data_IF_865797167902
#
_entry.id   IF_865797167902
#
_cell.length_a   1.000
_cell.length_b   1.000
_cell.length_c   1.000
_cell.angle_alpha   90.00
_cell.angle_beta   90.00
_cell.angle_gamma   90.00
#
_symmetry.space_group_name_H-M   'P 1'
#
loop_
_entity.id
_entity.type
_entity.pdbx_description
1 polymer ?
#
# COMPACT_ATOMS: atom_id res chain seq x y z
N UNK A 1 26.34 81.29 13.96
CA UNK A 1 27.69 81.77 13.16
C UNK A 1 27.58 80.35 12.24
N UNK A 2 27.16 81.03 11.31
CA UNK A 2 26.88 80.11 9.64
C UNK A 2 28.03 79.86 9.16
N UNK A 3 28.25 78.80 8.78
CA UNK A 3 29.06 78.04 7.45
C UNK A 3 28.05 77.10 6.85
N UNK A 4 27.07 76.86 6.10
CA UNK A 4 27.13 76.70 4.80
C UNK A 4 28.03 75.78 3.73
N UNK A 5 27.20 74.96 2.96
CA UNK A 5 27.08 74.42 2.42
C UNK A 5 27.82 72.83 2.04
N UNK A 6 27.58 71.54 1.48
CA UNK A 6 26.81 71.75 0.48
C UNK A 6 26.10 70.11 0.65
N UNK A 7 24.56 69.83 0.45
CA UNK A 7 24.34 68.29 -0.41
C UNK A 7 24.70 68.28 -1.69
N UNK A 8 25.32 66.68 -2.19
CA UNK A 8 24.31 66.27 -3.10
C UNK A 8 23.67 64.32 -2.55
N UNK A 9 22.78 64.32 -2.53
CA UNK A 9 22.26 63.11 -3.15
C UNK A 9 22.95 61.93 -3.35
N UNK A 10 22.01 60.70 -2.90
CA UNK A 10 21.81 59.96 -3.58
C UNK A 10 22.61 58.50 -3.38
N UNK A 11 22.55 57.19 -2.79
CA UNK A 11 21.96 55.79 -2.70
C UNK A 11 21.65 55.31 -1.36
N UNK A 12 20.57 54.52 -1.55
CA UNK A 12 20.24 53.75 0.02
C UNK A 12 20.53 52.47 -0.49
N UNK A 13 21.06 51.78 0.29
CA UNK A 13 21.17 50.43 0.06
C UNK A 13 21.53 50.21 1.83
N UNK A 14 19.91 49.86 2.63
CA UNK A 14 20.20 48.94 3.52
C UNK A 14 20.62 47.35 3.64
N UNK A 15 21.79 47.11 4.40
CA UNK A 15 21.85 46.18 5.53
C UNK A 15 21.61 45.09 5.21
N UNK A 16 22.74 43.57 5.74
CA UNK A 16 22.27 42.49 5.10
C UNK A 16 22.70 41.73 3.93
N UNK A 17 23.41 40.94 3.98
CA UNK A 17 23.45 39.53 3.55
C UNK A 17 24.49 38.48 4.16
N UNK A 18 24.12 37.76 5.18
CA UNK A 18 25.34 37.12 5.77
C UNK A 18 24.68 35.49 5.21
N UNK A 19 25.58 34.74 4.38
CA UNK A 19 26.19 33.43 3.99
C UNK A 19 24.90 32.91 3.21
N UNK A 20 24.64 33.19 2.11
CA UNK A 20 23.69 32.42 1.06
C UNK A 20 25.26 31.43 0.29
N UNK A 21 25.71 30.37 0.98
CA UNK A 21 26.06 29.85 0.63
C UNK A 21 24.71 28.12 0.38
N UNK A 22 24.07 28.44 -0.56
CA UNK A 22 23.31 27.15 -0.73
C UNK A 22 24.01 25.66 -0.81
N UNK A 23 23.76 25.64 0.55
CA UNK A 23 23.91 23.59 0.46
C UNK A 23 22.75 23.16 0.21
N UNK A 24 23.03 22.89 -1.32
CA UNK A 24 21.81 21.78 -1.66
C UNK A 24 22.08 20.46 -1.05
N UNK A 25 20.98 20.64 -0.06
CA UNK A 25 20.56 19.64 0.77
C UNK A 25 20.08 18.68 -0.75
N UNK A 26 20.91 17.85 -1.53
CA UNK A 26 20.44 16.71 -1.77
C UNK A 26 19.91 15.37 -0.85
N UNK A 27 18.50 14.97 -1.24
CA UNK A 27 17.89 13.73 -0.31
C UNK A 27 19.33 12.81 -0.23
N UNK A 28 19.55 12.54 1.05
CA UNK A 28 20.75 11.28 0.72
C UNK A 28 20.27 9.99 0.73
N UNK A 29 20.14 10.08 -1.10
CA UNK A 29 19.31 8.53 -1.26
C UNK A 29 19.94 7.46 -0.33
N UNK A 30 21.07 7.33 -0.11
CA UNK A 30 22.02 6.29 0.85
C UNK A 30 20.78 6.34 2.12
N UNK A 31 20.56 7.35 2.88
CA UNK A 31 20.22 7.07 4.02
C UNK A 31 18.80 6.46 3.68
N UNK A 32 17.94 6.57 2.82
CA UNK A 32 16.27 6.21 2.29
C UNK A 32 16.51 4.58 2.07
N UNK A 33 17.55 3.95 1.53
CA UNK A 33 17.91 3.03 0.63
C UNK A 33 18.12 2.07 2.18
N UNK A 34 18.95 2.89 2.87
CA UNK A 34 19.46 2.09 3.92
C UNK A 34 17.67 1.67 5.38
N UNK A 35 17.48 2.89 4.87
CA UNK A 35 16.07 2.55 5.79
C UNK A 35 15.29 1.57 5.40
N UNK A 36 15.10 1.35 4.19
CA UNK A 36 14.20 0.71 3.37
C UNK A 36 14.78 -1.35 2.97
N UNK A 37 16.64 -0.95 3.33
CA UNK A 37 16.82 -2.19 3.31
C UNK A 37 16.70 -2.94 4.37
N UNK A 38 16.54 -2.29 6.07
CA UNK A 38 15.81 -3.07 7.20
C UNK A 38 14.08 -3.19 6.91
N UNK A 39 13.67 -2.61 6.43
CA UNK A 39 12.00 -2.64 6.36
C UNK A 39 11.29 -4.47 6.86
N UNK A 40 11.49 -4.14 8.15
CA UNK A 40 10.61 -5.54 8.84
C UNK A 40 9.18 -5.34 8.74
N UNK A 41 8.03 -6.53 8.59
CA UNK A 41 6.37 -6.22 8.38
C UNK A 41 6.17 -5.29 9.36
N UNK A 42 6.49 -4.99 10.09
CA UNK A 42 6.52 -4.22 11.49
C UNK A 42 6.64 -2.44 10.99
N UNK A 43 7.67 -2.36 10.74
CA UNK A 43 8.13 -0.99 9.80
C UNK A 43 7.18 -0.97 8.64
N UNK A 44 7.06 -1.74 8.04
CA UNK A 44 6.19 -1.35 6.94
C UNK A 44 4.77 -1.07 7.20
N UNK A 45 3.97 -1.42 8.53
CA UNK A 45 2.80 -0.95 8.98
C UNK A 45 3.29 0.08 9.31
N UNK A 46 4.13 0.60 10.03
CA UNK A 46 4.18 2.11 10.72
C UNK A 46 4.37 2.99 9.43
N UNK A 47 5.06 3.12 8.33
CA UNK A 47 4.88 3.48 7.02
C UNK A 47 3.80 3.68 6.36
N UNK A 48 3.12 2.46 6.58
CA UNK A 48 1.71 2.43 5.94
C UNK A 48 0.14 3.08 6.28
N UNK A 49 0.83 3.72 8.01
CA UNK A 49 -0.64 4.40 8.90
C UNK A 49 -0.62 5.60 8.94
N UNK A 50 0.95 6.22 8.10
CA UNK A 50 0.82 7.73 8.49
C UNK A 50 0.10 8.40 7.46
N UNK A 51 -0.81 9.51 8.50
CA UNK A 51 -1.97 9.72 7.94
C UNK A 51 -1.26 11.26 6.75
N UNK A 52 -0.14 11.69 7.03
CA UNK A 52 0.16 12.27 6.16
C UNK A 52 0.43 12.28 4.47
N UNK A 53 0.29 10.65 4.30
CA UNK A 53 0.91 10.02 3.14
C UNK A 53 -0.56 10.02 1.79
N UNK A 54 -0.39 10.34 0.88
CA UNK A 54 -1.85 10.09 0.12
C UNK A 54 -1.03 8.70 -0.28
N UNK A 55 -2.57 8.09 -0.24
CA UNK A 55 -3.34 6.81 -0.85
C UNK A 55 -2.77 6.66 -2.18
N UNK A 56 -3.15 7.55 -2.72
CA UNK A 56 -3.26 7.61 -4.04
C UNK A 56 -1.34 7.82 -4.86
N UNK A 57 -0.47 8.03 -4.46
CA UNK A 57 0.91 8.04 -4.48
C UNK A 57 1.39 7.18 -3.72
N UNK A 58 0.86 6.52 -3.06
CA UNK A 58 1.63 5.23 -1.81
C UNK A 58 1.69 3.84 -3.11
N UNK A 59 1.52 3.80 -4.15
CA UNK A 59 1.67 2.47 -4.97
C UNK A 59 2.98 2.60 -5.02
N UNK A 60 3.63 3.46 -6.00
CA UNK A 60 5.40 3.45 -6.09
C UNK A 60 6.10 3.49 -5.51
N UNK A 61 5.71 3.90 -4.09
CA UNK A 61 6.92 3.95 -3.13
C UNK A 61 6.73 2.25 -2.74
N UNK A 62 5.55 1.96 -2.04
CA UNK A 62 5.51 0.83 -1.87
C UNK A 62 6.05 -0.66 -2.62
N UNK A 63 6.09 -0.06 -4.33
CA UNK A 63 6.70 -0.91 -5.61
C UNK A 63 7.65 -1.05 -4.98
N UNK A 64 8.99 0.25 -4.81
CA UNK A 64 10.09 0.36 -4.77
C UNK A 64 10.61 -0.38 -3.35
N UNK A 65 9.95 -0.29 -2.50
CA UNK A 65 10.30 -1.25 -1.27
C UNK A 65 10.52 -2.30 -0.88
N UNK A 66 8.71 -2.88 -1.74
CA UNK A 66 9.24 -4.53 -1.85
C UNK A 66 10.34 -4.74 -2.71
N UNK A 67 10.76 -3.92 -3.75
CA UNK A 67 11.30 -4.20 -4.86
C UNK A 67 13.08 -4.58 -4.51
N UNK A 68 13.44 -3.74 -3.33
CA UNK A 68 14.72 -3.73 -2.82
C UNK A 68 14.27 -4.82 -1.62
N UNK A 69 13.20 -5.81 -1.21
CA UNK A 69 13.42 -6.47 -0.19
C UNK A 69 14.28 -7.76 -0.87
N UNK A 70 14.63 -8.64 -0.33
CA UNK A 70 15.29 -9.75 -0.39
C UNK A 70 13.81 -11.02 -0.77
N UNK A 71 12.69 -11.06 0.01
CA UNK A 71 12.03 -11.46 0.38
C UNK A 71 10.53 -10.63 0.34
N UNK A 72 10.04 -10.51 -1.08
CA UNK A 72 8.80 -9.35 -1.18
C UNK A 72 7.70 -9.76 -0.50
N UNK A 73 7.28 -10.96 -0.79
CA UNK A 73 6.33 -11.77 -0.54
C UNK A 73 6.01 -12.13 1.04
N UNK A 74 7.43 -12.59 1.73
CA UNK A 74 7.35 -12.46 2.79
C UNK A 74 7.11 -11.84 3.75
N UNK A 75 7.51 -10.31 3.23
CA UNK A 75 7.69 -9.30 4.01
C UNK A 75 6.18 -8.61 4.12
N UNK A 76 5.29 -8.75 2.60
CA UNK A 76 4.00 -8.51 2.60
C UNK A 76 3.19 -9.46 3.56
N UNK A 77 3.45 -10.22 3.83
CA UNK A 77 2.89 -11.79 4.26
C UNK A 77 3.11 -10.88 6.26
N UNK A 78 4.26 -10.78 6.58
CA UNK A 78 4.63 -10.23 7.96
C UNK A 78 4.17 -8.85 8.00
N UNK A 79 3.60 -7.69 7.00
CA UNK A 79 3.01 -6.55 7.42
C UNK A 79 1.89 -7.15 7.67
N UNK A 80 1.49 -8.00 6.81
CA UNK A 80 -0.24 -8.22 7.06
C UNK A 80 -0.70 -8.70 8.28
N UNK A 81 -0.09 -9.47 9.14
CA UNK A 81 -0.54 -9.62 10.28
C UNK A 81 -0.89 -8.98 11.41
N UNK A 82 -0.45 -7.80 11.00
CA UNK A 82 -0.70 -6.44 11.98
C UNK A 82 -1.98 -5.76 11.64
N UNK A 83 -2.70 -5.68 10.02
CA UNK A 83 -3.75 -5.43 10.01
C UNK A 83 -5.03 -5.82 9.95
N UNK A 84 -4.72 -6.92 10.85
CA UNK A 84 -6.09 -7.88 11.56
C UNK A 84 -6.06 -8.13 13.03
N UNK A 85 -5.59 -7.31 13.58
CA UNK A 85 -5.83 -7.59 14.90
C UNK A 85 -7.70 -7.51 15.47
N UNK A 86 -7.88 -8.65 16.31
CA UNK A 86 -9.01 -8.76 16.76
C UNK A 86 -9.73 -7.39 17.73
N UNK A 87 -9.53 -6.08 17.62
CA UNK A 87 -9.39 -5.19 18.44
C UNK A 87 -9.15 -3.91 17.72
N UNK A 88 -9.37 -4.01 15.81
CA UNK A 88 -9.18 -2.48 15.31
C UNK A 88 -10.35 -1.94 15.77
N UNK A 89 -10.08 -0.38 16.21
CA UNK A 89 -10.85 0.47 16.52
C UNK A 89 -11.87 0.93 15.04
N UNK A 90 -13.12 0.84 15.42
CA UNK A 90 -14.01 1.02 14.45
C UNK A 90 -14.03 2.44 13.95
N UNK A 91 -14.29 2.48 12.63
CA UNK A 91 -14.35 3.97 11.96
C UNK A 91 -12.96 4.02 10.99
N UNK A 92 -12.64 5.45 10.39
CA UNK A 92 -11.70 5.61 9.38
C UNK A 92 -10.54 4.86 9.35
N UNK A 93 -10.01 4.73 10.37
CA UNK A 93 -8.85 3.82 10.70
C UNK A 93 -9.11 2.42 10.44
N UNK A 94 -9.60 1.65 10.55
CA UNK A 94 -9.79 0.59 9.65
C UNK A 94 -10.21 0.24 8.48
N UNK A 95 -10.63 1.59 7.67
CA UNK A 95 -11.25 1.63 6.26
C UNK A 95 -9.94 1.48 5.68
N UNK A 96 -8.48 3.13 6.66
CA UNK A 96 -7.55 3.18 5.50
C UNK A 96 -6.41 2.06 5.53
N UNK A 97 -6.62 0.93 6.81
CA UNK A 97 -5.68 0.22 7.49
C UNK A 97 -6.03 -1.01 6.23
N UNK A 98 -7.83 -1.34 5.69
CA UNK A 98 -8.20 -2.37 4.93
C UNK A 98 -7.83 -1.56 3.37
N UNK A 99 -7.78 -0.32 2.98
CA UNK A 99 -7.26 0.18 1.57
C UNK A 99 -5.69 -0.13 1.54
N UNK A 100 -4.68 -0.02 2.32
CA UNK A 100 -3.58 -0.41 2.31
C UNK A 100 -3.25 -1.03 2.24
N UNK A 101 -4.02 -2.28 2.80
CA UNK A 101 -3.47 -3.88 2.55
C UNK A 101 -3.82 -3.94 1.56
N UNK A 102 -4.91 -3.72 0.69
CA UNK A 102 -5.45 -4.32 -0.95
C UNK A 102 -4.05 -3.54 -1.56
N UNK A 103 -3.47 -2.41 -1.94
CA UNK A 103 -2.63 -1.62 -2.39
C UNK A 103 -1.03 -2.40 -2.29
N UNK A 104 -1.32 -3.12 -0.74
CA UNK A 104 0.25 -3.72 -0.62
C UNK A 104 -0.23 -4.92 -1.71
N UNK A 105 -0.71 -5.56 -1.55
CA UNK A 105 -1.48 -6.56 -2.26
C UNK A 105 -0.90 -6.15 -3.84
N UNK A 106 -1.83 -5.50 -4.30
CA UNK A 106 -1.80 -5.04 -5.94
C UNK A 106 -0.14 -5.25 -5.97
N UNK A 107 0.61 -4.62 -5.74
CA UNK A 107 2.27 -3.94 -5.71
C UNK A 107 2.76 -5.59 -5.88
N UNK A 108 2.26 -6.45 -4.79
CA UNK A 108 2.88 -8.11 -4.99
C UNK A 108 2.42 -8.74 -6.10
N UNK A 109 1.37 -8.57 -6.26
CA UNK A 109 0.80 -9.10 -8.02
C UNK A 109 1.51 -8.55 -9.33
N UNK A 110 1.40 -7.41 -9.02
CA UNK A 110 2.13 -6.17 -9.93
C UNK A 110 3.34 -7.17 -10.12
N UNK A 111 4.11 -7.06 -9.39
CA UNK A 111 5.82 -7.36 -9.50
C UNK A 111 6.07 -8.89 -9.74
N UNK A 112 4.67 -9.63 -9.38
CA UNK A 112 4.91 -11.36 -9.49
C UNK A 112 6.20 -12.30 -9.20
N UNK A 113 6.46 -11.99 -7.98
CA UNK A 113 7.70 -12.24 -7.53
C UNK A 113 7.28 -14.28 -7.36
N UNK A 114 8.73 -14.91 -7.97
CA UNK A 114 8.64 -16.21 -7.00
C UNK A 114 8.41 -16.29 -5.58
N UNK A 115 7.40 -17.15 -5.13
CA UNK A 115 6.73 -17.46 -3.76
C UNK A 115 7.64 -18.23 -3.50
N UNK A 116 8.49 -18.81 -1.90
CA UNK A 116 8.51 -19.77 -1.55
C UNK A 116 7.26 -20.59 -0.39
N UNK A 117 7.41 -21.80 -0.76
CA UNK A 117 6.68 -22.97 -0.51
C UNK A 117 6.28 -22.50 0.95
N UNK A 118 6.88 -22.27 1.45
CA UNK A 118 6.59 -22.07 3.32
C UNK A 118 5.90 -20.41 3.61
N UNK A 119 5.76 -19.75 2.55
CA UNK A 119 5.55 -18.15 2.77
C UNK A 119 3.78 -18.60 2.17
N UNK A 120 3.81 -19.71 1.40
CA UNK A 120 2.58 -19.78 0.50
C UNK A 120 1.60 -20.44 1.58
N UNK A 121 2.20 -21.72 2.50
CA UNK A 121 1.84 -21.94 3.97
C UNK A 121 1.03 -21.35 4.78
N UNK A 122 2.12 -20.10 4.88
CA UNK A 122 1.82 -19.15 5.74
C UNK A 122 0.61 -18.08 5.48
N UNK A 123 0.46 -18.02 4.00
CA UNK A 123 -0.41 -16.75 3.53
C UNK A 123 -1.74 -18.05 3.06
N UNK A 124 -1.58 -19.17 2.94
CA UNK A 124 -2.62 -20.35 3.27
C UNK A 124 -3.50 -20.21 4.79
N UNK A 125 -2.90 -20.38 6.01
CA UNK A 125 -3.36 -19.97 7.13
C UNK A 125 -4.03 -18.63 7.65
N UNK A 126 -3.23 -17.96 6.99
CA UNK A 126 -4.10 -16.05 6.88
C UNK A 126 -5.18 -16.00 5.98
N UNK A 127 -5.28 -16.08 5.08
CA UNK A 127 -6.37 -16.78 4.32
C UNK A 127 -7.54 -17.13 4.83
N UNK A 128 -7.21 -18.51 5.49
CA UNK A 128 -8.12 -19.56 6.20
C UNK A 128 -8.94 -18.58 7.37
N UNK A 129 -8.39 -17.96 7.88
CA UNK A 129 -8.35 -17.07 9.65
C UNK A 129 -8.98 -16.00 8.83
N UNK A 130 -9.31 -15.33 7.42
CA UNK A 130 -9.84 -14.17 7.38
C UNK A 130 -10.99 -14.83 7.20
N UNK A 131 -10.99 -15.16 6.11
CA UNK A 131 -12.13 -16.35 5.51
C UNK A 131 -13.30 -16.62 6.91
N UNK A 132 -12.80 -17.38 7.76
CA UNK A 132 -14.05 -17.91 9.05
C UNK A 132 -14.13 -16.41 9.84
N UNK A 133 -13.43 -15.16 9.54
CA UNK A 133 -14.24 -13.85 10.59
C UNK A 133 -15.00 -12.75 9.74
N UNK A 134 -15.35 -13.28 7.76
CA UNK A 134 -16.05 -12.69 6.91
C UNK A 134 -17.63 -13.29 7.16
N UNK A 135 -18.34 -12.85 7.97
CA UNK A 135 -19.78 -13.17 8.80
C UNK A 135 -20.56 -13.24 7.58
N UNK A 136 -21.32 -14.52 7.25
CA UNK A 136 -22.18 -14.85 6.09
C UNK A 136 -22.86 -13.10 5.76
N UNK A 137 -23.65 -12.69 6.95
CA UNK A 137 -24.84 -11.68 6.99
C UNK A 137 -24.36 -10.49 6.84
N UNK A 138 -23.09 -9.75 7.19
CA UNK A 138 -22.35 -8.58 7.45
C UNK A 138 -21.04 -8.58 6.37
N UNK A 139 -20.92 -8.80 5.47
CA UNK A 139 -19.50 -9.49 4.27
C UNK A 139 -19.40 -7.39 3.65
N UNK A 140 -18.60 -6.94 4.06
CA UNK A 140 -18.09 -5.90 3.85
C UNK A 140 -17.43 -5.75 2.47
N UNK A 141 -17.94 -5.34 1.31
CA UNK A 141 -16.95 -5.72 0.43
C UNK A 141 -15.84 -5.13 -0.06
N UNK A 142 -14.92 -4.24 1.42
CA UNK A 142 -13.25 -3.94 1.42
C UNK A 142 -13.44 -5.09 1.57
N UNK A 143 -13.76 -5.64 2.63
CA UNK A 143 -12.76 -7.52 3.28
C UNK A 143 -13.15 -8.02 2.44
N UNK A 144 -13.76 -8.47 1.67
CA UNK A 144 -13.95 -9.18 0.36
C UNK A 144 -13.14 -9.03 -1.05
N UNK A 145 -12.47 -7.86 -0.73
CA UNK A 145 -11.93 -7.71 -2.04
C UNK A 145 -10.94 -7.49 -1.49
N UNK A 146 -10.12 -7.22 -0.06
CA UNK A 146 -8.91 -7.83 0.36
C UNK A 146 -8.08 -9.34 0.30
N UNK A 147 -9.48 -9.76 1.24
CA UNK A 147 -9.42 -11.63 0.90
C UNK A 147 -9.09 -11.98 -0.47
N UNK A 148 -9.68 -11.67 -1.58
CA UNK A 148 -9.60 -11.99 -2.95
C UNK A 148 -8.28 -11.33 -3.25
N UNK A 149 -7.64 -10.52 -3.14
CA UNK A 149 -6.55 -9.82 -3.38
C UNK A 149 -5.24 -10.54 -2.51
N UNK A 150 -5.60 -11.19 -1.40
CA UNK A 150 -4.97 -12.36 -0.85
C UNK A 150 -4.68 -13.71 -1.59
N UNK A 151 -5.85 -13.73 -2.05
CA UNK A 151 -6.00 -15.48 -2.48
C UNK A 151 -5.07 -14.94 -3.99
N UNK A 152 -5.37 -14.09 -5.04
CA UNK A 152 -4.60 -13.68 -6.54
C UNK A 152 -3.28 -13.31 -5.79
N UNK A 153 -2.70 -12.93 -4.79
CA UNK A 153 -1.04 -12.36 -4.84
C UNK A 153 -0.42 -13.20 -4.44
N UNK A 154 -0.82 -14.46 -3.82
CA UNK A 154 -0.04 -16.24 -3.48
C UNK A 154 -0.40 -17.28 -3.88
N UNK A 155 -1.37 -17.16 -4.70
CA UNK A 155 -1.97 -17.95 -5.98
C UNK A 155 -2.48 -19.09 -4.83
N UNK A 156 -3.11 -18.68 -4.25
CA UNK A 156 -4.08 -19.68 -3.46
C UNK A 156 -5.72 -20.05 -3.77
N UNK A 157 -6.43 -19.61 -5.06
CA UNK A 157 -7.31 -19.67 -5.30
C UNK A 157 -8.09 -21.17 -5.48
N UNK A 158 -7.15 -22.01 -5.78
CA UNK A 158 -7.35 -23.58 -6.08
C UNK A 158 -6.99 -24.26 -4.40
N UNK A 159 -6.95 -23.63 -3.13
CA UNK A 159 -7.02 -24.08 -1.92
C UNK A 159 -8.47 -23.95 -1.26
N UNK A 160 -9.46 -23.05 -1.85
CA UNK A 160 -10.83 -22.99 -1.51
C UNK A 160 -12.01 -23.03 -2.45
N UNK A 161 -13.40 -23.46 -2.23
CA UNK A 161 -14.31 -23.44 -2.71
C UNK A 161 -14.64 -22.64 -4.00
N UNK A 162 -14.49 -23.02 -5.20
CA UNK A 162 -14.61 -22.56 -6.64
C UNK A 162 -15.93 -21.75 -6.55
N UNK A 163 -16.70 -22.37 -6.04
CA UNK A 163 -18.71 -21.49 -6.31
C UNK A 163 -18.64 -20.66 -5.18
N UNK A 164 -17.43 -20.48 -4.34
CA UNK A 164 -17.34 -19.29 -2.79
C UNK A 164 -16.40 -18.97 -3.41
N UNK A 165 -15.20 -18.49 -4.11
CA UNK A 165 -14.61 -17.22 -4.55
C UNK A 165 -15.62 -17.04 -5.63
N UNK A 166 -16.25 -17.88 -6.60
CA UNK A 166 -17.15 -17.16 -7.31
C UNK A 166 -18.16 -16.50 -6.76
N UNK A 167 -18.51 -16.18 -5.95
CA UNK A 167 -19.69 -15.72 -5.24
C UNK A 167 -19.31 -14.48 -4.72
N UNK A 168 -18.38 -14.46 -3.81
CA UNK A 168 -17.46 -13.36 -3.69
C UNK A 168 -16.92 -12.28 -4.79
N UNK A 169 -16.69 -13.04 -5.83
CA UNK A 169 -15.97 -12.04 -7.03
C UNK A 169 -17.39 -11.37 -7.59
N UNK A 170 -18.10 -12.23 -8.19
CA UNK A 170 -19.89 -11.31 -8.13
C UNK A 170 -20.19 -10.44 -7.01
N UNK A 171 -20.25 -10.36 -5.98
CA UNK A 171 -20.17 -9.52 -5.09
C UNK A 171 -19.45 -8.18 -5.01
N UNK A 172 -18.13 -8.08 -5.31
CA UNK A 172 -17.48 -7.02 -5.58
C UNK A 172 -17.49 -6.76 -7.20
N UNK A 173 -17.82 -7.30 -7.50
CA UNK A 173 -17.94 -6.87 -9.08
C UNK A 173 -18.86 -5.64 -9.62
N UNK A 174 -20.21 -6.20 -8.30
CA UNK A 174 -21.36 -5.09 -8.44
C UNK A 174 -20.91 -3.29 -7.59
N UNK A 175 -19.68 -3.46 -7.21
CA UNK A 175 -18.64 -2.08 -6.11
C UNK A 175 -17.71 -1.56 -7.30
N UNK A 176 -16.67 -2.50 -8.16
CA UNK A 176 -15.62 -2.02 -8.78
C UNK A 176 -15.02 -2.51 -10.02
N UNK A 177 -14.12 -2.27 -10.58
CA UNK A 177 -13.46 -3.26 -11.74
C UNK A 177 -13.04 -4.74 -11.46
N UNK A 178 -13.60 -5.62 -11.44
CA UNK A 178 -12.73 -6.74 -10.47
C UNK A 178 -12.38 -7.88 -12.19
N UNK A 179 -12.71 -7.22 -13.24
CA UNK A 179 -11.87 -8.22 -14.51
C UNK A 179 -10.41 -8.76 -14.17
N UNK A 180 -9.43 -7.79 -13.82
CA UNK A 180 -8.16 -8.24 -13.74
C UNK A 180 -7.86 -9.04 -12.71
N UNK A 181 -8.48 -9.17 -11.25
CA UNK A 181 -8.63 -9.83 -10.25
C UNK A 181 -8.96 -11.31 -10.43
N UNK A 182 -10.35 -11.40 -11.29
CA UNK A 182 -10.73 -12.64 -12.02
C UNK A 182 -9.64 -13.15 -13.07
N UNK A 183 -9.09 -13.24 -13.99
CA UNK A 183 -8.48 -13.46 -14.47
C UNK A 183 -7.15 -14.23 -13.57
N UNK A 184 -6.53 -13.27 -12.77
CA UNK A 184 -5.13 -13.81 -11.73
C UNK A 184 -6.02 -15.26 -11.04
N UNK A 185 -7.65 -15.34 -11.01
CA UNK A 185 -7.97 -16.29 -9.96
C UNK A 185 -7.85 -17.31 -10.83
N UNK A 186 -7.61 -17.04 -11.99
CA UNK A 186 -8.28 -18.19 -12.89
C UNK A 186 -10.03 -18.29 -13.55
N UNK A 187 -10.57 -17.48 -13.20
CA UNK A 187 -11.95 -17.06 -13.56
C UNK A 187 -12.10 -16.09 -15.05
N UNK A 188 -11.26 -16.24 -15.84
CA UNK A 188 -11.30 -14.89 -16.79
C UNK A 188 -13.01 -15.00 -17.52
N UNK A 189 -13.70 -13.64 -17.79
CA UNK A 189 -14.93 -13.28 -18.01
C UNK A 189 -15.25 -14.74 -19.69
N UNK A 190 -15.98 -15.46 -19.65
CA UNK A 190 -16.59 -15.90 -20.84
C UNK A 190 -17.49 -15.16 -21.23
N UNK A 191 -17.70 -14.65 -22.52
CA UNK A 191 -18.61 -13.91 -23.59
C UNK A 191 -19.69 -13.90 -22.64
N UNK A 192 -20.69 -13.16 -22.83
CA UNK A 192 -22.01 -12.99 -22.06
C UNK A 192 -22.75 -14.35 -22.79
N UNK A 193 -23.07 -14.84 -22.12
CA UNK A 193 -23.62 -16.44 -22.24
C UNK A 193 -24.75 -16.70 -21.26
N UNK A 194 -25.31 -16.24 -20.31
CA UNK A 194 -26.36 -16.32 -19.51
C UNK A 194 -25.88 -16.70 -18.66
N UNK A 195 -25.32 -16.13 -17.30
CA UNK A 195 -26.07 -16.12 -15.98
C UNK A 195 -26.47 -14.89 -14.94
N UNK A 196 -27.20 -14.57 -14.36
CA UNK A 196 -28.13 -13.56 -14.18
C UNK A 196 -26.70 -12.84 -12.85
#
# INVERSE_FOLDING_TARGET
>A
MWDHLKDPELKQQGLTDACNGEMKIEPDESADLKFIVRMDGKTLQMFLNDPEKDLESMGDEIFNVLHLSSDPAKLVLDAMVGFYPPHLRKGDTEFNVRKTCIILLEQLIKMSPNIQPYVTEKAYELASAWKLKMRPSAQNPLEVLGFLHLLAAYNLASHFDKDEVISFLVMVAQHSQTSELRRILGFPEGTTGSLF
#
